data_IF_294437295107
#
_entry.id   IF_294437295107
#
_cell.length_a   1.000
_cell.length_b   1.000
_cell.length_c   1.000
_cell.angle_alpha   90.00
_cell.angle_beta   90.00
_cell.angle_gamma   90.00
#
_symmetry.space_group_name_H-M   'P 1'
#
loop_
_entity.id
_entity.type
_entity.pdbx_description
1 polymer ?
#
# COMPACT_ATOMS: atom_id res chain seq x y z
N UNK A 1 18.11 3.25 6.36
CA UNK A 1 17.56 2.11 5.90
C UNK A 1 17.35 1.23 5.64
N UNK A 2 16.39 0.42 5.61
CA UNK A 2 16.73 -1.34 5.20
C UNK A 2 15.76 -1.11 4.04
N UNK A 3 16.40 -2.06 3.10
CA UNK A 3 15.47 -2.08 2.05
C UNK A 3 14.24 -2.42 1.54
N UNK A 4 13.93 -3.09 2.52
CA UNK A 4 11.95 -3.15 2.92
C UNK A 4 11.79 -1.72 3.17
N UNK A 5 12.10 -0.86 3.82
CA UNK A 5 11.62 0.58 4.04
C UNK A 5 11.96 0.78 2.61
N UNK A 6 12.54 1.09 1.98
CA UNK A 6 12.48 1.79 0.60
C UNK A 6 11.39 0.90 -0.24
N UNK A 7 11.60 -0.13 -0.28
CA UNK A 7 10.32 -0.46 -1.03
C UNK A 7 9.48 -0.26 -0.65
N UNK A 8 8.99 -0.33 0.21
CA UNK A 8 7.53 0.27 0.97
C UNK A 8 7.06 1.22 0.60
N UNK A 9 8.09 2.34 0.12
CA UNK A 9 7.87 3.57 -0.40
C UNK A 9 7.88 3.47 -2.18
N UNK A 10 8.13 2.96 -2.68
CA UNK A 10 8.00 2.29 -3.87
C UNK A 10 6.23 1.55 -3.95
N UNK A 11 6.24 0.62 -3.30
CA UNK A 11 4.50 0.57 -3.03
C UNK A 11 3.64 1.32 -3.05
N UNK A 12 3.70 2.51 -2.00
CA UNK A 12 2.71 3.02 -1.67
C UNK A 12 2.40 3.94 -2.93
N UNK A 13 3.29 4.43 -3.60
CA UNK A 13 3.38 5.11 -4.67
C UNK A 13 2.07 4.11 -5.52
N UNK A 14 2.79 3.16 -5.92
CA UNK A 14 2.03 2.09 -7.35
C UNK A 14 0.67 2.04 -6.31
N UNK A 15 -0.06 1.91 -5.30
CA UNK A 15 -0.88 1.35 -4.65
C UNK A 15 -1.77 2.65 -4.41
N UNK A 16 -1.22 3.78 -4.36
CA UNK A 16 -2.31 5.10 -4.46
C UNK A 16 -2.22 5.58 -6.09
N UNK A 17 -1.45 5.41 -7.10
CA UNK A 17 -1.29 5.39 -8.53
C UNK A 17 -2.30 4.04 -9.28
N UNK A 18 -2.61 2.95 -8.32
CA UNK A 18 -3.17 1.99 -9.34
C UNK A 18 -4.75 2.45 -8.41
N UNK A 19 -5.10 2.49 -7.49
CA UNK A 19 -6.44 3.02 -6.38
C UNK A 19 -6.90 4.39 -7.46
N UNK A 20 -5.82 5.20 -7.33
CA UNK A 20 -6.30 6.83 -8.16
C UNK A 20 -6.39 6.24 -9.56
N UNK A 21 -6.73 5.08 -10.45
CA UNK A 21 -6.73 5.04 -11.64
C UNK A 21 -5.75 5.36 -12.71
N UNK A 22 -4.10 5.48 -12.31
CA UNK A 22 -3.51 6.08 -13.16
C UNK A 22 -2.81 4.67 -14.33
N UNK A 23 -1.88 5.55 -15.09
CA UNK A 23 -1.85 4.40 -16.22
C UNK A 23 -1.03 3.39 -15.89
N UNK A 24 -1.21 2.20 -16.36
CA UNK A 24 -0.33 0.73 -16.17
C UNK A 24 0.81 0.74 -15.58
N UNK A 25 1.61 1.06 -16.68
CA UNK A 25 3.38 1.04 -16.75
C UNK A 25 4.10 2.16 -15.77
N UNK A 26 2.71 3.14 -15.40
CA UNK A 26 3.71 4.07 -14.08
C UNK A 26 3.44 2.99 -12.91
N UNK A 27 2.54 2.64 -12.92
CA UNK A 27 2.06 1.72 -11.76
C UNK A 27 3.17 0.49 -11.59
N UNK A 28 3.36 -0.39 -12.67
CA UNK A 28 4.30 -1.11 -13.10
C UNK A 28 5.98 -1.20 -12.80
N UNK A 29 5.95 0.08 -13.29
CA UNK A 29 7.51 1.00 -13.02
C UNK A 29 7.71 1.17 -11.67
N UNK A 30 6.96 1.53 -10.30
CA UNK A 30 7.40 1.90 -9.17
C UNK A 30 7.26 0.55 -8.51
N UNK A 31 5.90 -0.26 -9.30
CA UNK A 31 6.21 -2.29 -8.48
C UNK A 31 7.84 -2.30 -8.73
N UNK A 32 8.20 -2.74 -9.82
CA UNK A 32 9.48 -2.96 -10.46
C UNK A 32 10.32 -2.39 -9.44
N UNK A 33 10.54 -1.39 -8.97
CA UNK A 33 11.46 -0.59 -8.35
C UNK A 33 11.38 -1.40 -6.37
N UNK A 34 10.20 -1.60 -6.64
CA UNK A 34 9.94 -2.30 -4.95
C UNK A 34 10.69 -3.39 -5.22
N UNK A 35 10.72 -4.67 -6.05
CA UNK A 35 11.01 -5.65 -6.36
C UNK A 35 12.70 -5.64 -6.26
N UNK A 36 12.93 -4.82 -7.14
CA UNK A 36 14.82 -4.94 -7.31
C UNK A 36 15.47 -4.43 -6.80
N UNK A 37 14.48 -3.47 -5.42
CA UNK A 37 15.52 -3.22 -3.79
C UNK A 37 15.04 -4.06 -2.99
N UNK A 38 14.12 -5.06 -2.71
CA UNK A 38 13.95 -6.17 -2.06
C UNK A 38 14.50 -7.15 -2.53
N UNK A 39 14.92 -7.46 -3.81
CA UNK A 39 15.73 -8.84 -4.28
C UNK A 39 17.03 -8.23 -4.24
N UNK A 40 17.74 -7.23 -4.06
CA UNK A 40 19.18 -6.75 -3.83
C UNK A 40 20.04 -7.30 -2.69
N UNK A 41 20.89 -8.65 -2.85
CA UNK A 41 21.64 -9.49 -1.57
C UNK A 41 22.07 -8.06 -0.39
N UNK A 42 22.42 -6.74 -0.51
CA UNK A 42 23.12 -6.30 0.54
C UNK A 42 22.42 -4.65 0.17
N UNK A 43 22.41 -4.15 1.16
CA UNK A 43 22.08 -2.93 1.46
C UNK A 43 22.29 -2.12 0.89
N UNK A 44 20.97 -1.25 0.14
CA UNK A 44 20.65 -0.58 -0.76
C UNK A 44 21.44 0.78 -0.53
N UNK A 45 20.86 1.18 0.63
CA UNK A 45 21.60 2.39 1.38
C UNK A 45 23.21 2.51 1.80
N UNK A 46 23.60 1.83 1.60
CA UNK A 46 25.29 1.54 1.78
C UNK A 46 26.14 1.52 0.28
N UNK A 47 25.29 1.86 -0.85
CA UNK A 47 25.77 2.13 -2.14
C UNK A 47 25.72 3.44 -2.09
N UNK A 48 27.24 3.78 -2.67
CA UNK A 48 27.59 5.45 -3.37
C UNK A 48 26.53 5.52 -4.46
N UNK A 49 25.57 6.86 -4.46
CA UNK A 49 24.90 7.03 -5.35
C UNK A 49 24.99 6.63 -6.69
N UNK A 50 26.44 6.73 -7.20
CA UNK A 50 26.70 5.96 -8.68
C UNK A 50 26.79 5.02 -9.06
N UNK A 51 26.72 3.92 -8.31
CA UNK A 51 26.64 2.64 -7.68
C UNK A 51 25.04 2.06 -8.20
N UNK A 52 24.41 2.64 -8.06
CA UNK A 52 22.67 2.89 -7.78
C UNK A 52 21.99 1.67 -9.28
N UNK A 53 22.80 2.25 -10.66
CA UNK A 53 22.59 1.51 -11.61
C UNK A 53 23.60 0.01 -11.63
N UNK A 54 24.20 -0.53 -10.84
CA UNK A 54 24.06 -1.65 -10.44
C UNK A 54 23.37 -2.69 -10.51
N UNK A 55 22.68 -2.05 -9.64
CA UNK A 55 21.57 -3.29 -9.30
C UNK A 55 20.25 -3.34 -10.43
N UNK A 56 20.18 -4.79 -10.54
CA UNK A 56 19.64 -5.27 -11.71
C UNK A 56 18.41 -4.45 -11.41
N UNK A 57 18.08 -3.74 -12.90
CA UNK A 57 16.40 -3.43 -12.92
C UNK A 57 16.55 -1.53 -12.64
N UNK A 58 17.28 -1.29 -12.31
CA UNK A 58 17.79 0.17 -11.83
C UNK A 58 18.33 1.25 -13.34
N UNK A 59 17.64 1.35 -13.65
CA UNK A 59 18.34 2.35 -14.82
C UNK A 59 18.40 4.43 -14.11
N UNK A 60 18.71 4.96 -14.89
CA UNK A 60 19.13 6.45 -14.04
C UNK A 60 17.97 6.98 -13.76
N UNK A 61 16.98 6.65 -13.87
CA UNK A 61 15.39 7.67 -13.51
C UNK A 61 15.35 6.74 -11.88
N UNK A 62 15.15 5.39 -11.89
CA UNK A 62 14.98 4.66 -11.09
C UNK A 62 16.51 5.20 -9.54
N UNK A 63 17.33 5.01 -10.26
CA UNK A 63 19.03 5.62 -9.32
C UNK A 63 18.94 6.92 -8.57
N UNK A 64 18.03 8.14 -9.50
CA UNK A 64 17.57 9.51 -9.02
C UNK A 64 16.99 9.56 -7.61
N UNK A 65 15.79 8.06 -8.08
CA UNK A 65 14.39 8.20 -7.11
C UNK A 65 15.23 7.62 -6.04
N UNK A 66 16.12 6.74 -6.17
CA UNK A 66 16.65 6.17 -4.79
C UNK A 66 17.82 7.11 -3.99
N UNK A 67 18.28 7.72 -4.74
CA UNK A 67 19.41 8.95 -4.23
C UNK A 67 18.49 9.76 -3.03
N UNK A 68 17.60 10.17 -3.82
CA UNK A 68 16.45 11.10 -3.17
C UNK A 68 15.84 10.43 -2.29
N UNK A 69 15.59 9.34 -1.89
CA UNK A 69 15.23 8.55 -0.49
C UNK A 69 16.03 8.37 0.23
N UNK A 70 17.16 7.80 -0.17
CA UNK A 70 18.31 7.77 0.79
C UNK A 70 18.97 9.12 1.41
N UNK A 71 18.76 10.43 0.96
CA UNK A 71 19.57 11.69 0.66
C UNK A 71 17.69 12.31 2.41
N UNK A 72 16.70 12.15 1.48
CA UNK A 72 15.56 12.57 2.57
C UNK A 72 14.57 12.17 3.20
N UNK A 73 14.84 10.69 3.04
CA UNK A 73 14.13 10.04 3.52
C UNK A 73 12.92 9.30 3.06
N UNK A 74 11.89 10.44 1.95
CA UNK A 74 10.78 10.15 0.86
C UNK A 74 10.96 10.51 0.09
N UNK A 75 10.19 9.81 -1.10
CA UNK A 75 9.62 10.13 -2.39
C UNK A 75 8.64 11.97 -2.47
N UNK A 76 9.27 12.72 -3.32
CA UNK A 76 8.33 14.13 -3.61
C UNK A 76 6.78 13.53 -3.96
N UNK A 77 6.91 12.77 -4.83
CA UNK A 77 5.27 12.15 -5.44
C UNK A 77 4.64 11.13 -4.55
N UNK A 78 5.49 10.70 -3.49
CA UNK A 78 4.57 9.77 -2.62
C UNK A 78 4.36 10.85 -1.78
N UNK A 79 4.66 12.28 -1.50
CA UNK A 79 4.11 13.16 -0.09
C UNK A 79 3.16 13.83 -0.87
N UNK A 80 3.12 14.18 -1.84
CA UNK A 80 2.42 14.96 -3.21
C UNK A 80 1.20 14.24 -3.33
N UNK A 81 1.07 13.03 -3.42
CA UNK A 81 0.01 12.12 -3.70
C UNK A 81 -0.76 11.94 -2.01
N UNK A 82 -0.33 11.91 -0.94
CA UNK A 82 -0.72 11.80 0.56
C UNK A 82 -1.80 12.88 0.76
N UNK A 83 -1.07 14.24 0.08
CA UNK A 83 -1.87 15.13 0.51
C UNK A 83 -3.54 15.48 -0.01
N UNK A 84 -3.41 14.62 -0.96
CA UNK A 84 -4.93 14.57 -1.90
C UNK A 84 -5.84 13.14 -1.33
N UNK A 85 -4.66 12.13 -1.17
CA UNK A 85 -5.43 10.44 -1.05
C UNK A 85 -5.86 10.16 0.21
N UNK A 86 -6.64 9.53 0.56
CA UNK A 86 -7.53 9.26 1.40
C UNK A 86 -5.89 8.41 1.89
N UNK A 87 -5.80 8.54 3.04
CA UNK A 87 -4.84 7.62 4.38
C UNK A 87 -5.43 6.60 4.47
N UNK A 88 -7.09 6.53 4.94
CA UNK A 88 -7.51 5.31 5.13
C UNK A 88 -7.96 4.27 3.92
N UNK A 89 -7.87 4.46 2.76
CA UNK A 89 -7.41 3.51 1.86
C UNK A 89 -6.15 3.02 1.95
N UNK A 90 -4.99 3.46 2.25
CA UNK A 90 -4.22 2.90 1.91
C UNK A 90 -4.20 1.35 3.31
N UNK A 91 -4.63 1.75 4.23
CA UNK A 91 -4.56 0.82 5.72
C UNK A 91 -5.35 -0.20 4.94
N UNK A 92 -6.61 0.01 4.29
CA UNK A 92 -7.24 -1.02 3.61
C UNK A 92 -6.49 -2.67 3.06
N UNK A 93 -5.81 -1.95 2.25
CA UNK A 93 -4.20 -2.84 1.76
C UNK A 93 -4.20 -3.99 2.77
N UNK A 94 -4.10 -3.66 4.05
CA UNK A 94 -3.50 -4.85 5.38
C UNK A 94 -4.69 -6.02 5.38
N UNK A 95 -5.75 -5.23 4.96
CA UNK A 95 -7.02 -6.41 5.38
C UNK A 95 -6.80 -7.72 3.72
N UNK A 96 -6.93 -9.01 4.67
CA UNK A 96 -6.84 -10.26 3.41
C UNK A 96 -7.51 -9.77 2.05
N UNK A 97 -7.42 -10.49 1.29
CA UNK A 97 -7.89 -11.01 -0.24
C UNK A 97 -8.43 -9.10 -0.53
N UNK A 98 -7.89 -7.75 0.23
CA UNK A 98 -8.16 -6.30 -1.32
C UNK A 98 -6.70 -5.89 -1.10
N UNK A 99 -6.89 -6.54 -2.42
CA UNK A 99 -6.01 -5.81 -3.47
C UNK A 99 -5.91 -4.23 -3.71
N UNK A 100 -5.34 -3.07 -4.07
CA UNK A 100 -5.47 -1.73 -4.77
C UNK A 100 -7.06 -1.90 -6.12
N UNK A 101 -7.01 -3.04 -6.68
CA UNK A 101 -8.04 -2.50 -7.45
C UNK A 101 -9.49 -2.90 -7.14
N UNK A 102 -9.56 -3.65 -5.89
CA UNK A 102 -10.81 -4.04 -5.09
C UNK A 102 -10.97 -2.72 -4.57
N UNK A 103 -10.16 -2.16 -3.48
CA UNK A 103 -9.89 -0.99 -2.59
C UNK A 103 -10.14 0.18 -3.68
N UNK A 104 -9.91 0.25 -5.01
CA UNK A 104 -10.62 1.01 -5.97
C UNK A 104 -12.12 0.79 -5.98
N UNK A 105 -12.69 -0.40 -6.70
CA UNK A 105 -13.88 -0.53 -6.36
C UNK A 105 -14.91 -0.54 -5.49
N UNK A 106 -14.64 -0.56 -4.19
CA UNK A 106 -14.97 -0.07 -3.12
C UNK A 106 -15.25 1.63 -3.01
N UNK A 107 -14.34 2.10 -3.18
CA UNK A 107 -14.30 3.61 -3.42
C UNK A 107 -14.79 4.41 -3.98
N UNK A 108 -15.16 3.98 -5.26
CA UNK A 108 -16.25 4.39 -6.34
C UNK A 108 -17.46 4.42 -6.36
N UNK A 109 -17.60 2.27 -5.50
CA UNK A 109 -19.07 2.12 -5.94
C UNK A 109 -19.77 2.51 -4.32
N UNK A 110 -19.21 2.58 -3.47
CA UNK A 110 -19.40 2.18 -2.52
C UNK A 110 -18.93 3.54 -0.89
N UNK A 111 -18.04 4.54 -1.96
CA UNK A 111 -17.07 5.39 -1.18
C UNK A 111 -17.24 5.28 0.06
N UNK A 112 -16.54 3.90 0.39
CA UNK A 112 -15.58 3.92 1.28
C UNK A 112 -14.10 4.23 1.24
N UNK A 113 -14.18 5.19 2.09
CA UNK A 113 -12.24 5.73 2.83
C UNK A 113 -11.43 5.40 3.46
N UNK A 114 -11.99 4.38 4.49
CA UNK A 114 -11.59 4.00 6.09
C UNK A 114 -12.26 2.78 6.33
N UNK A 115 -11.62 1.95 7.40
CA UNK A 115 -11.74 0.83 7.83
C UNK A 115 -13.17 0.78 8.60
N UNK A 116 -13.51 1.77 9.06
CA UNK A 116 -15.35 1.95 9.49
C UNK A 116 -16.12 2.08 8.44
N UNK A 117 -16.12 2.70 7.33
CA UNK A 117 -16.96 2.97 6.39
C UNK A 117 -17.50 1.28 5.72
N UNK A 118 -15.96 0.73 5.70
CA UNK A 118 -15.97 -0.80 5.07
C UNK A 118 -16.67 -1.81 5.85
N UNK A 119 -16.33 -1.74 7.21
CA UNK A 119 -16.94 -2.30 8.26
C UNK A 119 -18.82 -2.24 8.46
N UNK A 120 -19.17 -0.95 7.85
CA UNK A 120 -20.80 -0.71 7.69
C UNK A 120 -20.88 -1.26 6.87
N UNK A 121 -20.45 -1.03 5.38
CA UNK A 121 -20.65 -1.49 4.59
C UNK A 121 -20.65 -3.14 4.32
N UNK A 122 -19.60 -3.81 5.04
CA UNK A 122 -20.46 -5.40 5.37
C UNK A 122 -21.14 -5.67 5.83
N UNK A 123 -21.06 -5.30 7.29
CA UNK A 123 -22.58 -5.59 8.41
C UNK A 123 -23.61 -4.86 7.44
N UNK A 124 -23.95 -3.84 6.72
CA UNK A 124 -24.88 -4.09 5.91
C UNK A 124 -25.33 -4.87 4.46
N UNK A 125 -24.04 -5.93 4.13
CA UNK A 125 -24.35 -6.36 3.10
C UNK A 125 -24.06 -5.96 1.99
N UNK A 126 -23.89 -4.58 1.36
CA UNK A 126 -23.67 -3.65 0.56
C UNK A 126 -22.18 -4.31 -0.20
N UNK A 127 -21.31 -4.90 0.03
CA UNK A 127 -20.38 -5.47 -0.67
C UNK A 127 -20.91 -6.61 -1.67
N UNK A 128 -22.10 -7.67 -1.94
CA UNK A 128 -22.35 -8.25 -2.65
C UNK A 128 -23.54 -7.51 -3.75
N UNK A 129 -23.13 -6.42 -3.42
CA UNK A 129 -23.97 -5.61 -4.76
C UNK A 129 -22.99 -5.43 -6.10
N UNK A 130 -21.33 -5.81 -5.73
CA UNK A 130 -20.17 -5.52 -6.67
C UNK A 130 -20.25 -7.03 -7.00
N UNK A 131 -19.99 -6.99 -8.35
CA UNK A 131 -19.18 -8.00 -8.69
C UNK A 131 -18.18 -8.59 -8.35
N UNK A 132 -17.74 -9.81 -7.89
CA UNK A 132 -16.56 -9.77 -8.06
C UNK A 132 -16.27 -10.43 -5.92
N UNK A 133 -17.39 -9.68 -5.38
CA UNK A 133 -17.59 -9.51 -3.67
C UNK A 133 -18.72 -10.51 -3.43
N UNK A 134 -18.41 -11.43 -2.93
CA UNK A 134 -19.29 -12.78 -2.43
C UNK A 134 -19.37 -12.75 -0.74
N UNK A 135 -20.66 -13.15 -0.19
CA UNK A 135 -20.80 -13.70 1.07
C UNK A 135 -19.54 -14.13 1.32
N UNK A 136 -18.71 -15.26 1.16
CA UNK A 136 -17.57 -15.37 1.86
C UNK A 136 -16.36 -14.88 1.93
N UNK A 137 -16.24 -13.86 1.11
CA UNK A 137 -15.34 -12.45 1.42
C UNK A 137 -15.77 -11.69 2.43
N UNK A 138 -17.15 -11.34 2.12
CA UNK A 138 -18.25 -10.71 3.64
C UNK A 138 -17.37 -10.96 4.52
N UNK A 139 -17.70 -12.34 5.27
CA UNK A 139 -17.32 -13.19 6.14
C UNK A 139 -16.13 -12.87 6.68
N UNK A 140 -15.00 -13.31 5.69
CA UNK A 140 -13.49 -13.22 6.11
C UNK A 140 -13.08 -11.67 6.51
N UNK A 141 -13.42 -10.47 5.84
CA UNK A 141 -13.33 -9.06 5.79
C UNK A 141 -13.96 -8.95 7.66
N UNK A 142 -14.97 -9.60 7.73
CA UNK A 142 -15.45 -9.39 9.18
C UNK A 142 -14.84 -9.34 9.84
N UNK A 143 -14.36 -11.01 9.88
CA UNK A 143 -13.25 -11.57 11.01
C UNK A 143 -12.19 -11.01 11.22
N UNK A 144 -11.80 -10.52 10.16
CA UNK A 144 -10.54 -9.77 9.98
C UNK A 144 -10.48 -8.50 10.53
N UNK A 145 -11.44 -7.61 10.61
CA UNK A 145 -11.51 -6.27 11.30
C UNK A 145 -12.08 -6.85 12.50
N UNK A 146 -12.90 -7.92 13.00
CA UNK A 146 -12.77 -8.16 14.32
C UNK A 146 -11.89 -8.55 15.39
N UNK A 147 -10.75 -9.21 14.84
CA UNK A 147 -9.56 -9.81 15.05
C UNK A 147 -8.93 -7.99 15.62
N UNK A 148 -8.83 -7.51 14.65
CA UNK A 148 -8.05 -6.09 14.88
C UNK A 148 -8.29 -5.14 16.01
N UNK A 149 -9.88 -5.47 16.36
CA UNK A 149 -10.91 -4.81 17.58
C UNK A 149 -10.27 -5.47 18.84
N UNK A 150 -10.26 -6.62 18.49
CA UNK A 150 -9.81 -7.78 19.91
C UNK A 150 -8.22 -7.35 20.30
N UNK A 151 -7.25 -7.32 19.45
CA UNK A 151 -6.09 -7.01 20.14
C UNK A 151 -6.24 -6.17 20.63
N UNK A 152 -6.83 -4.91 20.31
CA UNK A 152 -6.92 -3.32 20.56
C UNK A 152 -7.69 -3.58 22.12
N UNK A 153 -8.78 -4.32 22.14
CA UNK A 153 -9.30 -4.46 23.27
C UNK A 153 -8.16 -5.47 24.17
N UNK A 154 -7.22 -6.54 23.98
CA UNK A 154 -6.64 -7.13 25.16
C UNK A 154 -5.65 -5.87 25.40
N UNK A 155 -4.77 -5.46 24.65
CA UNK A 155 -3.94 -4.23 24.98
C UNK A 155 -4.40 -3.34 25.73
N UNK A 156 -5.34 -2.92 25.96
CA UNK A 156 -6.12 -1.91 27.03
C UNK A 156 -6.60 -2.93 27.81
N UNK A 157 -6.89 -3.94 28.09
CA UNK A 157 -6.99 -4.71 29.49
C UNK A 157 -5.46 -5.27 30.23
N UNK A 158 -4.75 -4.73 29.82
CA UNK A 158 -3.09 -5.37 30.12
C UNK A 158 -2.65 -3.91 30.90
N UNK A 159 -3.20 -2.46 30.40
CA UNK A 159 -3.02 -1.64 31.62
C UNK A 159 -3.39 -1.39 32.82
N UNK A 160 -2.43 -1.40 33.41
CA UNK A 160 -2.62 -1.32 34.76
C UNK A 160 -3.48 0.42 35.16
#
# INVERSE_FOLDING_TARGET
MRNEEIARLFDDVADMLEIGGDNFFRVRAYRNAARAVRDYPSSVADLAHDRFQEIPGVGSDLAAKLATIIDTGDLPIRIELLRTFPLGLLELKNLPMLGPKRIKLLADRLHIRNRDDLKRAVEAGQLRTIRGFGARMEEQLLEALARELGVLCDTETVLP
#
